data_IF_675967291971
#
_entry.id   IF_675967291971
#
_cell.length_a   1.000
_cell.length_b   1.000
_cell.length_c   1.000
_cell.angle_alpha   90.00
_cell.angle_beta   90.00
_cell.angle_gamma   90.00
#
_symmetry.space_group_name_H-M   'P 1'
#
loop_
_entity.id
_entity.type
_entity.pdbx_description
1 polymer ?
#
# COMPACT_ATOMS: atom_id res chain seq x y z
N UNK A 1 9.90 17.35 7.76
CA UNK A 1 8.63 17.44 7.67
C UNK A 1 8.23 16.84 8.78
N UNK A 2 7.27 17.53 9.80
CA UNK A 2 6.34 16.97 10.74
C UNK A 2 5.62 15.54 10.61
N UNK A 3 6.30 14.86 11.39
CA UNK A 3 5.15 13.54 11.27
C UNK A 3 4.06 13.34 11.55
N UNK A 4 2.74 13.22 11.21
CA UNK A 4 1.30 13.74 11.46
C UNK A 4 1.06 11.64 11.71
N UNK A 5 0.56 11.76 13.15
CA UNK A 5 0.26 10.49 13.74
C UNK A 5 -1.16 9.84 13.43
N UNK A 6 -1.51 8.85 12.42
CA UNK A 6 -2.35 8.26 12.42
C UNK A 6 -3.21 7.68 13.12
N UNK A 7 -4.25 7.82 13.74
CA UNK A 7 -4.67 6.80 14.79
C UNK A 7 -6.12 6.17 14.09
N UNK A 8 -6.32 4.62 14.31
CA UNK A 8 -7.09 3.71 13.59
C UNK A 8 -7.76 3.12 14.71
N UNK A 9 -9.01 3.28 14.80
CA UNK A 9 -10.24 2.40 15.59
C UNK A 9 -10.56 1.18 14.88
N UNK A 10 -10.33 -0.05 15.82
CA UNK A 10 -10.49 -1.25 15.43
C UNK A 10 -11.80 -1.66 15.56
N UNK A 11 -12.56 -1.91 14.65
CA UNK A 11 -14.21 -2.54 15.10
C UNK A 11 -13.64 -4.10 15.94
N UNK A 12 -14.39 -4.71 16.68
CA UNK A 12 -14.89 -5.58 17.57
C UNK A 12 -14.26 -6.81 16.41
N UNK A 13 -14.07 -7.04 15.39
CA UNK A 13 -14.00 -8.43 14.62
C UNK A 13 -13.01 -8.64 14.02
N UNK A 14 -12.16 -7.02 13.53
CA UNK A 14 -10.99 -7.34 13.22
C UNK A 14 -9.97 -7.21 14.43
N UNK A 15 -10.37 -6.60 15.71
CA UNK A 15 -9.39 -6.92 16.97
C UNK A 15 -9.48 -8.10 17.03
N UNK A 16 -10.48 -8.70 17.16
CA UNK A 16 -10.61 -10.37 17.44
C UNK A 16 -9.50 -10.95 16.32
N UNK A 17 -9.81 -10.87 15.11
CA UNK A 17 -8.54 -11.68 13.90
C UNK A 17 -7.39 -11.22 14.43
N UNK A 18 -6.91 -9.83 14.12
CA UNK A 18 -5.44 -9.61 14.87
C UNK A 18 -5.24 -10.26 16.18
N UNK A 19 -5.94 -10.31 17.42
CA UNK A 19 -5.66 -11.02 18.76
C UNK A 19 -5.06 -12.38 18.55
N UNK A 20 -5.99 -13.13 17.20
CA UNK A 20 -5.59 -14.73 17.04
C UNK A 20 -4.37 -15.10 16.10
N UNK A 21 -4.25 -13.96 15.12
CA UNK A 21 -3.19 -13.40 14.31
C UNK A 21 -1.73 -13.33 15.04
N UNK A 22 -1.72 -12.79 15.84
CA UNK A 22 -0.69 -12.08 16.51
C UNK A 22 -0.59 -13.62 18.13
N UNK A 23 -1.40 -13.72 18.18
CA UNK A 23 -1.25 -15.84 18.99
C UNK A 23 -0.49 -16.45 17.84
N UNK A 24 -0.90 -16.68 16.96
CA UNK A 24 -0.01 -17.87 16.00
C UNK A 24 1.43 -17.50 15.10
N UNK A 25 1.49 -15.90 15.26
CA UNK A 25 2.78 -15.84 15.04
C UNK A 25 3.79 -14.90 15.19
N UNK A 26 3.17 -14.43 16.63
CA UNK A 26 3.89 -13.31 17.44
C UNK A 26 3.60 -11.66 16.64
N UNK A 27 3.57 -12.19 15.37
CA UNK A 27 3.36 -10.37 14.82
C UNK A 27 1.82 -9.26 15.63
N UNK A 28 2.58 -8.61 16.04
CA UNK A 28 1.32 -7.31 16.57
C UNK A 28 0.29 -7.04 15.72
N UNK A 29 -0.64 -5.87 16.01
CA UNK A 29 -0.97 -5.56 14.71
C UNK A 29 -0.68 -4.46 14.33
N UNK A 30 -0.30 -3.75 15.09
CA UNK A 30 1.14 -2.39 14.83
C UNK A 30 2.12 -2.52 13.59
N UNK A 31 2.85 -3.89 14.40
CA UNK A 31 3.61 -4.14 12.99
C UNK A 31 3.27 -4.73 11.42
N UNK A 32 1.99 -5.60 11.62
CA UNK A 32 1.66 -5.90 10.42
C UNK A 32 0.61 -4.44 9.80
N UNK A 33 0.18 -3.40 10.62
CA UNK A 33 -0.29 -2.16 9.22
C UNK A 33 0.79 -1.68 9.18
N UNK A 34 2.02 -1.56 9.88
CA UNK A 34 3.20 -0.92 9.25
C UNK A 34 3.73 -1.05 7.69
N UNK A 35 3.58 -2.85 8.25
CA UNK A 35 4.39 -3.51 7.12
C UNK A 35 3.13 -3.69 5.47
N UNK A 36 1.94 -3.55 5.94
CA UNK A 36 1.04 -3.53 5.23
C UNK A 36 1.08 -2.18 4.51
N UNK A 37 1.66 -1.00 5.09
CA UNK A 37 1.92 0.51 4.59
C UNK A 37 3.19 0.67 3.70
N UNK A 38 3.79 -0.26 4.10
CA UNK A 38 5.30 -0.24 3.42
C UNK A 38 5.02 -0.81 2.08
N UNK A 39 4.48 -2.16 2.07
CA UNK A 39 4.27 -3.00 0.94
C UNK A 39 3.54 -2.01 0.02
N UNK A 40 2.57 -1.67 0.64
CA UNK A 40 1.69 -0.64 -0.30
C UNK A 40 1.98 0.87 -0.65
N UNK A 41 2.99 1.28 0.04
CA UNK A 41 3.19 2.66 -0.64
C UNK A 41 3.72 2.76 -2.42
N UNK A 42 4.45 1.83 -2.77
CA UNK A 42 4.25 1.90 -4.62
C UNK A 42 3.79 1.99 -5.13
N UNK A 43 2.60 1.27 -4.73
CA UNK A 43 1.38 1.46 -5.21
C UNK A 43 0.20 2.35 -5.20
N UNK A 44 0.56 3.18 -3.69
CA UNK A 44 -0.18 4.18 -3.31
C UNK A 44 0.29 5.67 -3.92
N UNK A 45 1.81 5.92 -4.41
CA UNK A 45 2.75 6.54 -5.00
C UNK A 45 2.23 6.17 -6.64
N UNK A 46 1.56 5.58 -7.17
CA UNK A 46 1.71 5.22 -8.33
C UNK A 46 -0.27 5.76 -8.81
N UNK A 47 -0.89 5.60 -8.11
CA UNK A 47 -1.59 6.01 -8.03
C UNK A 47 -2.09 7.78 -7.83
N UNK A 48 -1.77 8.02 -7.20
CA UNK A 48 -1.36 9.82 -6.78
C UNK A 48 -0.83 10.39 -7.74
N UNK A 49 0.22 9.87 -8.51
CA UNK A 49 0.92 10.25 -9.51
C UNK A 49 -0.05 10.67 -10.56
N UNK A 50 -0.55 9.20 -10.89
CA UNK A 50 -1.33 9.22 -11.93
C UNK A 50 -2.51 10.16 -12.07
N UNK A 51 -3.21 10.43 -11.15
CA UNK A 51 -4.28 10.92 -10.64
C UNK A 51 -3.60 12.62 -10.84
N UNK A 52 -2.15 13.15 -10.15
CA UNK A 52 -1.82 14.29 -10.22
C UNK A 52 -1.58 14.50 -12.09
N UNK A 53 -0.89 13.56 -12.62
CA UNK A 53 -1.14 13.62 -14.21
C UNK A 53 -2.05 13.88 -15.20
N UNK A 54 -3.56 13.15 -14.83
CA UNK A 54 -4.33 12.83 -14.88
C UNK A 54 -5.16 14.15 -15.26
N UNK A 55 -4.86 15.18 -14.25
CA UNK A 55 -5.81 16.36 -14.20
C UNK A 55 -6.78 16.32 -14.09
N UNK A 56 -7.81 15.55 -13.42
CA UNK A 56 -9.06 15.42 -13.99
C UNK A 56 -9.75 14.65 -15.07
N UNK A 57 -8.91 14.13 -15.83
CA UNK A 57 -9.83 13.26 -17.17
C UNK A 57 -9.22 11.82 -16.64
N UNK A 58 -10.60 11.29 -16.90
CA UNK A 58 -10.72 10.03 -16.36
C UNK A 58 -10.64 8.86 -17.20
N UNK A 59 -10.29 9.03 -18.28
CA UNK A 59 -9.02 8.34 -19.61
C UNK A 59 -8.46 8.48 -19.56
N UNK A 60 -7.32 9.76 -19.24
CA UNK A 60 -6.21 9.82 -18.87
C UNK A 60 -5.93 8.95 -17.70
N UNK A 61 -6.40 8.78 -16.39
CA UNK A 61 -6.15 8.55 -15.41
C UNK A 61 -6.19 6.87 -15.79
N UNK A 62 -6.68 6.13 -16.20
CA UNK A 62 -7.26 4.67 -16.25
C UNK A 62 -5.94 4.64 -16.91
N UNK A 63 -5.47 4.92 -18.67
CA UNK A 63 -4.21 4.89 -19.15
C UNK A 63 -3.21 4.75 -18.47
N UNK A 64 -2.66 5.92 -16.98
CA UNK A 64 -1.69 6.32 -16.25
C UNK A 64 -1.51 5.05 -15.26
N UNK A 65 -2.28 4.98 -14.88
CA UNK A 65 -2.50 4.10 -14.00
C UNK A 65 -2.26 2.46 -14.67
N UNK A 66 -2.53 2.11 -15.28
CA UNK A 66 -2.60 1.18 -15.61
C UNK A 66 -0.97 0.86 -16.11
N UNK A 67 -0.17 1.72 -16.85
CA UNK A 67 1.43 1.75 -16.83
C UNK A 67 2.09 1.77 -15.96
N UNK A 68 1.58 2.71 -14.92
CA UNK A 68 2.34 2.41 -13.46
C UNK A 68 1.95 1.47 -13.13
N UNK A 69 1.20 0.49 -12.81
CA UNK A 69 1.14 -0.70 -11.88
C UNK A 69 1.72 -1.80 -13.28
N UNK A 70 1.44 -1.85 -14.48
CA UNK A 70 2.67 -2.38 -15.37
C UNK A 70 4.00 -2.52 -14.97
N UNK A 71 4.41 -1.27 -15.07
CA UNK A 71 6.19 -1.02 -14.04
C UNK A 71 6.23 -1.85 -12.92
N UNK A 72 5.27 -1.47 -11.77
CA UNK A 72 5.56 -2.03 -10.44
C UNK A 72 5.32 -3.65 -10.12
N UNK A 73 4.77 -4.44 -11.71
CA UNK A 73 4.53 -5.78 -11.29
C UNK A 73 5.75 -6.70 -12.36
N UNK A 74 6.23 -5.88 -13.13
CA UNK A 74 7.74 -6.54 -13.85
C UNK A 74 8.41 -6.82 -12.61
N UNK A 75 9.02 -8.49 -13.05
CA UNK A 75 10.08 -8.90 -11.76
C UNK A 75 11.66 -8.21 -12.12
N UNK A 76 11.73 -7.78 -10.77
CA UNK A 76 13.24 -7.15 -11.18
C UNK A 76 14.10 -8.07 -11.32
N UNK A 77 14.74 -8.15 -12.94
CA UNK A 77 15.50 -9.18 -13.59
C UNK A 77 16.85 -8.26 -13.47
N UNK A 78 17.62 -7.80 -12.54
CA UNK A 78 18.89 -7.65 -12.06
C UNK A 78 19.37 -8.52 -11.06
N UNK A 79 19.64 -9.65 -11.35
CA UNK A 79 20.93 -10.78 -11.34
C UNK A 79 21.29 -11.15 -12.09
N UNK A 80 22.63 -10.78 -12.13
CA UNK A 80 23.50 -10.88 -13.07
C UNK A 80 23.79 -10.28 -13.95
N UNK A 81 24.86 -9.30 -13.46
CA UNK A 81 26.24 -9.36 -14.32
C UNK A 81 27.71 -9.24 -13.66
#
# INVERSE_FOLDING_TARGET
>A
MSADTLTIKLDPELLALFRRYEKHTQVTPAYYIDELLAKTRPTLQAVVEALDEAAGDPEALARLFGSKMASLMQPTDKATT
#
